data_IF_098400864906
#
_entry.id   IF_098400864906
#
_cell.length_a   1.000
_cell.length_b   1.000
_cell.length_c   1.000
_cell.angle_alpha   90.00
_cell.angle_beta   90.00
_cell.angle_gamma   90.00
#
_symmetry.space_group_name_H-M   'P 1'
#
loop_
_entity.id
_entity.type
_entity.pdbx_description
1 polymer ?
#
# COMPACT_ATOMS: atom_id res chain seq x y z
N UNK A 1 -19.81 -19.77 -44.71
CA UNK A 1 -19.60 -18.17 -44.07
C UNK A 1 -20.47 -18.18 -42.90
N UNK A 2 -21.73 -18.34 -43.28
CA UNK A 2 -22.70 -18.17 -42.17
C UNK A 2 -22.50 -18.89 -40.74
N UNK A 3 -22.72 -19.99 -40.38
CA UNK A 3 -21.77 -21.13 -39.75
C UNK A 3 -20.85 -20.96 -39.09
N UNK A 4 -19.83 -20.40 -39.74
CA UNK A 4 -18.29 -20.28 -39.06
C UNK A 4 -18.80 -18.91 -37.88
N UNK A 5 -19.34 -18.49 -38.60
CA UNK A 5 -19.23 -16.73 -38.26
C UNK A 5 -20.25 -17.03 -36.75
N UNK A 6 -21.03 -17.86 -36.91
CA UNK A 6 -21.95 -17.98 -35.54
C UNK A 6 -20.96 -18.73 -34.16
N UNK A 7 -20.65 -19.98 -34.68
CA UNK A 7 -19.59 -20.62 -33.61
C UNK A 7 -18.04 -19.75 -33.29
N UNK A 8 -17.81 -18.71 -34.23
CA UNK A 8 -16.77 -17.66 -33.33
C UNK A 8 -17.62 -16.97 -32.56
N UNK A 9 -19.22 -16.80 -32.89
CA UNK A 9 -19.39 -15.71 -31.87
C UNK A 9 -19.65 -16.58 -30.49
N UNK A 10 -20.08 -17.42 -30.77
CA UNK A 10 -20.75 -18.54 -29.89
C UNK A 10 -19.36 -18.77 -28.49
N UNK A 11 -18.21 -18.91 -29.13
CA UNK A 11 -16.96 -18.78 -28.42
C UNK A 11 -16.60 -17.92 -27.73
N UNK A 12 -16.67 -16.78 -28.35
CA UNK A 12 -16.23 -14.99 -28.18
C UNK A 12 -17.24 -15.00 -26.72
N UNK A 13 -18.70 -14.82 -27.02
CA UNK A 13 -19.40 -14.79 -25.88
C UNK A 13 -19.23 -15.71 -25.01
N UNK A 14 -18.99 -17.22 -24.90
CA UNK A 14 -18.57 -17.73 -23.80
C UNK A 14 -17.68 -17.82 -22.52
N UNK A 15 -16.08 -17.22 -24.13
CA UNK A 15 -15.21 -17.00 -22.96
C UNK A 15 -15.55 -15.37 -22.36
N UNK A 16 -16.05 -14.64 -22.74
CA UNK A 16 -16.67 -13.25 -22.28
C UNK A 16 -17.24 -13.62 -20.78
N UNK A 17 -18.07 -14.49 -20.70
CA UNK A 17 -19.17 -15.06 -19.86
C UNK A 17 -18.41 -15.58 -18.65
N UNK A 18 -17.17 -16.46 -18.99
CA UNK A 18 -16.21 -17.10 -18.43
C UNK A 18 -15.78 -15.96 -17.65
N UNK A 19 -15.16 -15.14 -18.39
CA UNK A 19 -14.32 -14.41 -17.53
C UNK A 19 -14.95 -13.31 -16.40
N UNK A 20 -16.20 -12.85 -16.85
CA UNK A 20 -17.29 -12.48 -16.02
C UNK A 20 -17.53 -12.95 -14.62
N UNK A 21 -18.02 -14.07 -14.94
CA UNK A 21 -18.66 -15.01 -13.67
C UNK A 21 -17.13 -15.44 -12.53
N UNK A 22 -16.18 -15.64 -13.80
CA UNK A 22 -14.83 -15.73 -12.42
C UNK A 22 -14.23 -14.78 -12.12
N UNK A 23 -14.46 -13.05 -12.61
CA UNK A 23 -13.82 -12.13 -11.75
C UNK A 23 -15.18 -11.55 -11.01
N UNK A 24 -16.63 -11.89 -10.85
CA UNK A 24 -17.68 -11.48 -9.84
C UNK A 24 -17.57 -12.52 -9.11
N UNK A 25 -16.75 -13.58 -8.87
CA UNK A 25 -16.88 -15.14 -7.74
C UNK A 25 -16.75 -14.77 -6.60
N UNK A 26 -15.82 -13.74 -5.92
CA UNK A 26 -15.24 -13.34 -5.39
C UNK A 26 -15.79 -11.83 -4.83
N UNK A 27 -16.05 -11.47 -3.58
CA UNK A 27 -15.81 -9.76 -3.29
C UNK A 27 -14.45 -9.62 -3.53
N UNK A 28 -14.28 -8.09 -4.59
CA UNK A 28 -13.42 -7.52 -4.49
C UNK A 28 -12.57 -7.22 -2.76
N UNK A 29 -11.35 -7.28 -2.98
CA UNK A 29 -10.25 -7.07 -1.88
C UNK A 29 -10.36 -5.75 -1.45
N UNK A 30 -9.94 -4.98 -0.56
CA UNK A 30 -10.12 -3.42 -0.07
C UNK A 30 -9.07 -2.85 -0.16
N UNK A 31 -7.79 -3.31 -0.23
CA UNK A 31 -6.53 -2.57 -1.14
C UNK A 31 -6.89 -2.02 -2.48
N UNK A 32 -7.79 -2.81 -3.01
CA UNK A 32 -8.29 -2.52 -4.59
C UNK A 32 -8.73 -0.80 -4.46
N UNK A 33 -9.34 -0.47 -3.60
CA UNK A 33 -10.12 0.85 -3.17
C UNK A 33 -9.40 1.63 -2.42
N UNK A 34 -8.33 1.66 -2.15
CA UNK A 34 -7.00 2.89 -1.22
C UNK A 34 -6.05 2.78 -2.38
N UNK A 35 -5.62 4.13 -1.91
CA UNK A 35 -4.26 4.52 -2.05
C UNK A 35 -2.95 3.13 -1.93
N UNK A 36 -2.35 3.20 -2.77
CA UNK A 36 -0.88 2.46 -1.43
C UNK A 36 -0.40 3.37 -0.70
N UNK A 37 0.27 3.11 0.33
CA UNK A 37 0.42 3.16 1.37
C UNK A 37 2.34 2.46 1.42
N UNK A 38 3.18 3.31 2.16
CA UNK A 38 4.39 2.87 2.49
C UNK A 38 4.51 2.87 4.22
N UNK A 39 5.26 1.85 4.19
CA UNK A 39 5.81 1.94 6.17
C UNK A 39 7.24 2.12 6.23
N UNK A 40 7.59 3.45 7.11
CA UNK A 40 8.85 3.48 7.18
C UNK A 40 8.98 3.15 8.83
N UNK A 41 10.12 3.04 9.44
CA UNK A 41 10.72 3.32 10.95
C UNK A 41 11.44 4.04 11.18
N UNK A 42 11.97 4.64 11.74
CA UNK A 42 13.17 5.26 11.84
C UNK A 42 13.60 5.17 13.37
N UNK A 43 14.66 4.84 14.40
CA UNK A 43 15.54 5.60 15.48
C UNK A 43 15.83 6.25 15.43
N UNK A 44 15.48 7.15 16.36
CA UNK A 44 15.59 8.61 16.81
C UNK A 44 16.50 8.90 17.82
N UNK A 45 17.15 9.74 17.84
CA UNK A 45 17.89 10.73 19.38
C UNK A 45 17.05 10.31 20.46
N UNK A 46 17.46 9.66 21.92
CA UNK A 46 16.01 9.95 23.01
C UNK A 46 15.61 11.16 23.44
N UNK A 47 14.61 11.10 23.00
CA UNK A 47 13.74 12.18 23.56
C UNK A 47 13.74 12.56 24.99
N UNK A 48 14.25 12.88 25.42
CA UNK A 48 14.71 12.54 26.84
C UNK A 48 13.48 12.37 28.15
N UNK A 49 13.32 11.20 27.10
CA UNK A 49 11.67 10.28 28.37
C UNK A 49 10.33 11.06 28.36
N UNK A 50 10.40 12.04 27.93
CA UNK A 50 9.13 13.03 28.17
C UNK A 50 8.12 12.20 27.03
N UNK A 51 7.05 12.27 27.49
CA UNK A 51 6.17 11.53 26.89
C UNK A 51 5.37 12.88 26.26
N UNK A 52 5.30 13.75 26.74
CA UNK A 52 4.76 15.05 26.21
C UNK A 52 5.75 15.41 24.81
N UNK A 53 7.10 15.73 25.25
CA UNK A 53 7.80 15.96 23.93
C UNK A 53 7.34 14.75 22.11
N UNK A 54 7.18 13.59 23.03
CA UNK A 54 6.98 12.13 21.72
C UNK A 54 5.61 12.81 21.25
N UNK A 55 4.28 12.83 22.21
CA UNK A 55 3.03 13.24 21.33
C UNK A 55 3.11 14.59 20.80
N UNK A 56 4.06 15.65 21.11
CA UNK A 56 3.88 17.23 20.46
C UNK A 56 4.52 16.53 18.95
N UNK A 57 5.50 15.86 18.51
CA UNK A 57 6.62 15.65 17.55
C UNK A 57 5.44 14.67 16.75
N UNK A 58 4.54 13.47 17.56
CA UNK A 58 3.70 12.77 16.69
C UNK A 58 2.43 14.04 15.76
N UNK A 59 1.93 14.69 16.34
CA UNK A 59 1.21 15.89 16.20
C UNK A 59 1.61 16.21 15.18
N UNK A 60 2.86 16.73 15.20
CA UNK A 60 3.20 17.65 14.25
C UNK A 60 3.84 17.22 12.81
N UNK A 61 4.37 15.30 13.00
CA UNK A 61 4.68 14.55 12.23
C UNK A 61 3.69 14.24 11.10
N UNK A 62 2.19 14.08 12.06
CA UNK A 62 0.92 13.72 11.37
C UNK A 62 0.21 14.83 10.82
N UNK A 63 0.60 16.13 10.50
CA UNK A 63 -0.17 17.42 9.37
C UNK A 63 1.15 16.93 8.16
N UNK A 64 2.34 16.94 8.08
CA UNK A 64 3.29 16.25 7.23
C UNK A 64 2.11 15.80 5.84
N UNK A 65 2.24 16.53 4.59
CA UNK A 65 1.70 16.25 3.39
C UNK A 65 2.25 14.74 3.12
N UNK A 66 1.28 13.89 2.66
CA UNK A 66 1.40 12.83 2.18
C UNK A 66 1.11 11.98 3.10
N UNK A 67 1.35 11.70 4.88
CA UNK A 67 1.57 11.11 6.03
C UNK A 67 0.22 10.87 5.86
N UNK A 68 -0.19 9.36 5.93
CA UNK A 68 -1.41 9.28 6.74
C UNK A 68 -1.69 8.82 8.02
N UNK A 69 -0.34 8.12 8.42
CA UNK A 69 -0.41 7.67 10.32
C UNK A 69 0.98 8.25 10.33
N UNK A 70 1.12 8.42 11.87
CA UNK A 70 2.19 8.55 12.14
C UNK A 70 2.29 8.00 13.64
N UNK A 71 3.73 7.68 14.43
CA UNK A 71 3.54 7.24 15.67
C UNK A 71 4.81 7.06 16.30
N UNK A 72 5.08 8.06 17.16
CA UNK A 72 6.42 8.46 18.21
C UNK A 72 6.19 7.66 19.44
N UNK A 73 6.87 6.77 19.55
CA UNK A 73 7.16 6.05 21.04
C UNK A 73 8.08 6.63 22.01
N UNK A 74 7.72 7.07 22.53
CA UNK A 74 8.83 7.54 24.12
C UNK A 74 9.98 6.38 24.49
N UNK A 75 9.51 5.63 25.23
CA UNK A 75 10.07 3.93 25.10
C UNK A 75 10.95 3.76 24.30
N UNK A 76 10.87 3.60 23.13
CA UNK A 76 12.07 3.01 22.24
C UNK A 76 12.40 4.05 21.47
N UNK A 77 12.14 5.14 21.27
CA UNK A 77 12.39 6.34 20.58
C UNK A 77 12.60 6.07 18.95
N UNK A 78 11.31 5.31 18.99
CA UNK A 78 11.27 5.42 17.49
C UNK A 78 9.62 6.22 17.01
N UNK A 79 10.15 6.46 15.27
CA UNK A 79 9.29 6.89 14.60
C UNK A 79 8.66 6.08 13.60
N UNK A 80 7.57 6.05 13.55
CA UNK A 80 6.83 4.39 12.29
C UNK A 80 5.42 5.91 11.68
N UNK A 81 6.24 6.22 10.42
CA UNK A 81 5.03 6.59 9.28
C UNK A 81 4.23 5.50 8.44
N UNK A 82 3.28 6.11 8.20
CA UNK A 82 2.30 5.60 7.12
C UNK A 82 2.05 6.34 5.91
N UNK A 83 2.87 6.27 5.04
CA UNK A 83 2.90 7.56 4.13
C UNK A 83 2.26 7.20 2.58
N UNK A 84 1.53 7.84 1.57
CA UNK A 84 1.75 7.99 0.10
C UNK A 84 3.10 8.30 -0.71
N UNK A 85 3.41 7.55 -1.28
CA UNK A 85 4.54 7.60 -1.97
C UNK A 85 4.64 9.11 -2.93
N UNK A 86 3.42 8.88 -3.56
CA UNK A 86 2.95 9.84 -5.14
C UNK A 86 2.90 10.97 -4.00
N UNK A 87 2.96 11.48 -3.05
CA UNK A 87 2.50 12.94 -2.34
C UNK A 87 3.86 13.05 -1.37
N UNK A 88 4.59 12.27 -1.03
CA UNK A 88 5.74 12.84 0.45
C UNK A 88 6.87 11.92 -0.38
N UNK A 89 8.43 11.66 -0.14
CA UNK A 89 9.11 11.22 0.04
C UNK A 89 9.69 10.64 1.00
N UNK A 90 10.79 9.38 1.01
CA UNK A 90 11.61 9.51 2.70
C UNK A 90 12.63 10.44 3.26
N UNK A 91 13.17 11.33 1.81
CA UNK A 91 14.19 12.28 2.79
C UNK A 91 12.79 13.55 3.18
N UNK A 92 12.38 13.68 1.98
CA UNK A 92 10.37 14.61 2.90
C UNK A 92 10.75 14.55 4.25
N UNK A 93 10.23 12.93 4.55
CA UNK A 93 9.79 12.70 6.21
C UNK A 93 11.28 13.14 7.49
N UNK A 94 12.58 13.02 6.12
CA UNK A 94 13.66 13.07 7.29
C UNK A 94 13.82 14.36 7.66
N UNK A 95 13.86 14.98 6.61
CA UNK A 95 13.88 16.66 6.75
C UNK A 95 12.72 17.60 7.57
N UNK A 96 11.42 16.81 7.90
CA UNK A 96 10.54 17.11 8.81
C UNK A 96 10.67 16.89 10.16
N UNK A 97 10.97 15.37 10.55
CA UNK A 97 11.79 15.12 11.45
C UNK A 97 12.64 16.06 12.20
N UNK A 98 13.74 16.26 11.16
CA UNK A 98 14.89 17.33 11.22
C UNK A 98 14.32 18.94 11.86
N UNK A 99 13.51 19.40 11.06
CA UNK A 99 12.44 20.48 10.92
C UNK A 99 11.87 20.99 12.80
N UNK A 100 11.02 19.63 13.08
CA UNK A 100 10.16 19.42 14.61
C UNK A 100 11.54 19.08 15.84
N UNK A 101 12.83 19.12 15.54
CA UNK A 101 13.89 19.03 16.30
C UNK A 101 13.99 17.57 16.74
N UNK A 102 13.84 16.79 16.04
CA UNK A 102 14.46 15.38 16.23
C UNK A 102 15.25 15.34 15.43
N UNK A 103 16.42 14.04 15.89
CA UNK A 103 17.54 14.01 15.09
C UNK A 103 17.19 11.89 14.92
N UNK A 104 17.46 11.68 14.02
CA UNK A 104 17.56 10.29 13.69
C UNK A 104 18.76 9.65 13.54
N UNK A 105 18.96 8.60 14.62
CA UNK A 105 20.03 7.87 14.85
C UNK A 105 20.36 6.63 14.25
N UNK A 106 19.19 5.72 13.58
CA UNK A 106 19.06 4.91 12.49
C UNK A 106 18.52 4.77 11.29
N UNK A 107 18.91 4.89 10.40
CA UNK A 107 17.62 4.56 9.57
C UNK A 107 18.10 3.17 8.89
N UNK A 108 17.57 2.31 9.17
CA UNK A 108 17.96 1.52 8.84
C UNK A 108 17.31 1.00 7.40
N UNK A 109 18.07 0.86 6.48
CA UNK A 109 17.39 0.69 4.59
C UNK A 109 15.85 -0.12 5.44
N UNK A 110 14.52 0.36 5.03
CA UNK A 110 13.51 -0.37 5.33
C UNK A 110 13.71 -1.66 4.54
N UNK A 111 14.48 -3.10 5.28
CA UNK A 111 15.15 -4.26 5.08
C UNK A 111 13.88 -5.22 4.74
N UNK A 112 13.12 -4.65 3.34
CA UNK A 112 13.03 -5.94 2.21
C UNK A 112 14.28 -6.94 2.06
N UNK A 113 14.63 -7.22 3.30
CA UNK A 113 15.37 -8.53 3.41
C UNK A 113 14.29 -9.57 2.94
N UNK A 114 13.58 -10.10 1.54
CA UNK A 114 12.83 -10.98 1.36
C UNK A 114 13.18 -11.98 2.27
N UNK A 115 12.18 -12.16 3.24
CA UNK A 115 12.04 -13.43 4.46
C UNK A 115 12.39 -14.98 2.99
N UNK A 116 13.40 -15.84 3.30
CA UNK A 116 13.71 -16.30 2.75
C UNK A 116 12.04 -17.75 2.52
N UNK A 117 10.83 -17.01 2.01
CA UNK A 117 9.42 -17.55 2.03
C UNK A 117 10.01 -17.64 0.45
N UNK A 118 9.32 -19.69 0.70
CA UNK A 118 9.35 -20.29 -0.59
C UNK A 118 8.70 -19.40 -2.41
N UNK A 119 10.20 -18.85 -2.67
CA UNK A 119 9.69 -18.07 -4.05
C UNK A 119 8.79 -18.93 -4.52
N UNK A 120 7.58 -18.42 -4.95
CA UNK A 120 7.00 -18.86 -5.99
C UNK A 120 7.23 -18.68 -7.21
N UNK A 121 7.46 -19.49 -8.23
CA UNK A 121 8.04 -19.40 -9.31
C UNK A 121 7.73 -18.23 -10.26
N UNK A 122 6.90 -17.40 -10.07
CA UNK A 122 5.52 -16.62 -10.70
C UNK A 122 5.96 -15.50 -10.10
N UNK A 123 6.58 -14.19 -11.27
CA UNK A 123 6.79 -12.90 -10.64
C UNK A 123 5.64 -12.18 -9.69
N UNK A 124 5.86 -11.55 -9.02
CA UNK A 124 4.95 -10.89 -8.08
C UNK A 124 4.36 -9.71 -9.22
N UNK A 125 4.74 -9.42 -9.94
CA UNK A 125 3.83 -8.40 -11.11
C UNK A 125 3.16 -9.11 -11.84
N UNK A 126 2.82 -10.69 -12.07
CA UNK A 126 2.16 -11.05 -12.68
C UNK A 126 0.86 -11.35 -12.01
N UNK A 127 1.10 -11.52 -10.46
CA UNK A 127 0.39 -12.11 -9.53
C UNK A 127 -0.99 -10.82 -9.71
N UNK A 128 -0.38 -9.72 -9.14
CA UNK A 128 -0.93 -7.81 -9.26
C UNK A 128 -1.65 -8.02 -10.37
N UNK A 129 -1.07 -7.70 -12.36
CA UNK A 129 -1.38 -7.98 -13.19
C UNK A 129 -3.20 -9.25 -13.32
N UNK A 130 -2.66 -9.98 -13.03
CA UNK A 130 -4.21 -10.44 -13.03
C UNK A 130 -5.13 -10.22 -11.92
N UNK A 131 -4.51 -9.74 -10.93
CA UNK A 131 -5.72 -9.22 -9.69
C UNK A 131 -6.18 -8.21 -10.18
N UNK A 132 -6.02 -7.24 -10.87
CA UNK A 132 -6.05 -5.59 -11.23
C UNK A 132 -7.20 -6.11 -12.47
N UNK A 133 -6.97 -7.02 -13.45
CA UNK A 133 -8.18 -7.47 -14.71
C UNK A 133 -9.41 -7.85 -14.06
N UNK A 134 -8.94 -8.87 -13.12
CA UNK A 134 -10.18 -8.66 -12.17
C UNK A 134 -11.01 -8.34 -11.45
N UNK A 135 -10.20 -7.33 -10.63
CA UNK A 135 -11.21 -6.33 -9.87
C UNK A 135 -11.51 -5.16 -11.22
N UNK A 136 -11.06 -4.89 -12.69
CA UNK A 136 -11.59 -4.19 -13.79
C UNK A 136 -13.18 -4.42 -14.01
N UNK A 137 -13.02 -5.97 -13.65
CA UNK A 137 -14.34 -6.70 -14.49
C UNK A 137 -14.81 -7.03 -13.27
N UNK A 138 -14.61 -7.05 -12.22
CA UNK A 138 -15.76 -7.10 -10.92
C UNK A 138 -16.41 -6.18 -10.81
N UNK A 139 -17.83 -6.57 -11.20
CA UNK A 139 -19.06 -5.36 -11.23
C UNK A 139 -19.45 -4.93 -9.71
N UNK A 140 -19.07 -6.00 -8.87
CA UNK A 140 -19.44 -5.92 -7.54
C UNK A 140 -18.82 -4.51 -6.73
N UNK A 141 -17.80 -3.90 -7.34
CA UNK A 141 -17.28 -3.02 -6.81
C UNK A 141 -17.79 -1.59 -7.01
N UNK A 142 -18.90 -1.16 -7.58
CA UNK A 142 -19.44 -0.36 -7.89
C UNK A 142 -20.76 -0.11 -6.89
N UNK A 143 -20.76 -1.48 -6.04
CA UNK A 143 -21.95 -1.39 -5.22
C UNK A 143 -21.33 -1.73 -3.66
N UNK A 144 -20.27 -1.07 -3.48
CA UNK A 144 -19.19 -1.17 -1.96
C UNK A 144 -19.36 0.38 -1.59
N UNK A 145 -19.88 0.66 -0.54
CA UNK A 145 -19.74 1.98 -0.12
C UNK A 145 -18.64 2.23 0.77
N UNK A 146 -17.77 2.84 0.11
CA UNK A 146 -15.94 3.06 1.27
C UNK A 146 -16.29 4.54 1.52
#
# INVERSE_FOLDING_TARGET
MKAFYRLVLAFSVFTVCSLFAWANWDAPEMHHFVRPVEITIWQLAPLGGDSAAAYSLQRRLATEPGVSACAVSPRTSCVAFVYHPEQTTLAALYQAVGHYGARIIDNPPANTAQSAIRQCPVPVSYLAWLDQVRFALNVRRFFVSV
#
